data_IF_079736868477
#
_entry.id   IF_079736868477
#
_cell.length_a   1.000
_cell.length_b   1.000
_cell.length_c   1.000
_cell.angle_alpha   90.00
_cell.angle_beta   90.00
_cell.angle_gamma   90.00
#
_symmetry.space_group_name_H-M   'P 1'
#
loop_
_entity.id
_entity.type
_entity.pdbx_description
1 polymer ?
#
# COMPACT_ATOMS: atom_id res chain seq x y z
N UNK A 1 -8.67 -16.42 10.78
CA UNK A 1 -9.00 -15.49 10.77
C UNK A 1 -9.60 -14.50 9.96
N UNK A 2 -10.81 -14.22 9.69
CA UNK A 2 -11.29 -13.15 8.44
C UNK A 2 -11.37 -12.14 8.90
N UNK A 3 -10.65 -10.93 8.48
CA UNK A 3 -10.41 -9.62 8.40
C UNK A 3 -11.06 -9.06 7.46
N UNK A 4 -11.99 -8.09 7.53
CA UNK A 4 -12.25 -7.31 6.62
C UNK A 4 -12.14 -5.94 6.28
N UNK A 5 -10.99 -5.50 5.41
CA UNK A 5 -10.59 -4.37 5.22
C UNK A 5 -11.24 -3.25 4.52
N UNK A 6 -10.78 -1.79 4.43
CA UNK A 6 -11.68 -1.28 3.34
C UNK A 6 -11.63 0.39 3.64
N UNK A 7 -11.97 1.30 2.57
CA UNK A 7 -11.34 2.63 2.65
C UNK A 7 -12.81 3.61 1.71
N UNK A 8 -12.83 4.65 2.66
CA UNK A 8 -13.67 5.48 1.83
C UNK A 8 -13.02 7.21 2.13
N UNK A 9 -12.57 7.06 0.34
CA UNK A 9 -11.44 8.67 0.87
C UNK A 9 -12.26 9.33 -0.27
N UNK A 10 -11.95 10.40 0.04
CA UNK A 10 -12.56 12.16 -0.58
C UNK A 10 -11.31 12.74 -1.34
N UNK A 11 -10.85 13.15 -1.98
CA UNK A 11 -10.20 14.18 -2.54
C UNK A 11 -11.03 15.18 -3.01
N UNK A 12 -9.95 17.06 -2.71
CA UNK A 12 -10.96 17.61 -3.65
C UNK A 12 -9.49 18.56 -4.15
N UNK A 13 -10.05 19.55 -5.11
CA UNK A 13 -8.82 19.63 -5.76
C UNK A 13 -9.61 21.07 -7.03
N UNK A 14 -9.28 21.93 -6.92
CA UNK A 14 -9.65 23.07 -7.86
C UNK A 14 -9.17 23.34 -8.92
N UNK A 15 -8.15 21.65 -9.49
CA UNK A 15 -7.15 21.54 -10.94
C UNK A 15 -7.04 20.73 -10.57
N UNK A 16 -6.51 19.83 -12.52
CA UNK A 16 -5.91 18.49 -12.67
C UNK A 16 -4.79 18.17 -11.64
N UNK A 17 -4.62 17.43 -10.31
CA UNK A 17 -3.63 16.84 -10.01
C UNK A 17 -2.97 15.78 -10.30
N UNK A 18 -1.71 15.30 -10.40
CA UNK A 18 -1.21 14.17 -10.67
C UNK A 18 -0.81 13.60 -9.37
N UNK A 19 -1.36 12.23 -9.17
CA UNK A 19 -1.36 11.52 -7.67
C UNK A 19 -0.62 10.19 -8.05
N UNK A 20 -0.17 9.69 -6.74
CA UNK A 20 0.28 8.49 -7.16
C UNK A 20 0.08 7.82 -5.21
N UNK A 21 -0.79 6.88 -5.15
CA UNK A 21 -1.85 6.52 -4.30
C UNK A 21 -0.88 4.44 -3.97
N UNK A 22 -0.51 4.45 -2.80
CA UNK A 22 -0.23 3.04 -2.31
C UNK A 22 -1.41 2.82 -1.67
N UNK A 23 -2.91 1.92 -1.98
CA UNK A 23 -4.48 1.87 -1.74
C UNK A 23 -4.15 0.51 -1.48
N UNK A 24 -3.59 -0.18 -2.65
CA UNK A 24 -3.82 -1.90 -2.93
C UNK A 24 -3.34 -2.85 -1.94
N UNK A 25 -3.68 -3.94 -1.65
CA UNK A 25 -3.05 -5.14 -0.80
C UNK A 25 -1.63 -4.82 -1.24
N UNK A 26 -0.82 -5.36 -0.65
CA UNK A 26 0.74 -6.02 -1.12
C UNK A 26 0.77 -7.19 -1.43
N UNK A 27 1.24 -7.67 -2.68
CA UNK A 27 1.11 -9.07 -3.78
C UNK A 27 1.53 -10.14 -2.47
N UNK A 28 2.54 -10.10 -1.84
CA UNK A 28 2.62 -10.91 -1.00
C UNK A 28 1.02 -11.92 -0.36
N UNK A 29 0.10 -10.62 -0.10
CA UNK A 29 -1.15 -11.06 0.48
C UNK A 29 -2.00 -11.53 -0.44
N UNK A 30 -1.65 -11.56 -1.57
CA UNK A 30 -2.88 -12.05 -2.38
C UNK A 30 -3.49 -13.60 -2.65
N UNK A 31 -3.20 -13.94 -1.97
CA UNK A 31 -3.08 -15.83 -1.35
C UNK A 31 -4.07 -15.40 -0.64
N UNK A 32 -3.96 -14.96 0.43
CA UNK A 32 -5.10 -14.53 1.71
C UNK A 32 -6.48 -13.98 0.95
N UNK A 33 -6.02 -13.39 0.01
CA UNK A 33 -7.74 -12.75 -0.24
C UNK A 33 -8.73 -13.91 -0.45
N UNK A 34 -9.49 -13.83 0.09
CA UNK A 34 -11.71 -14.33 0.38
C UNK A 34 -11.92 -13.43 -0.73
N UNK A 35 -12.10 -12.26 -0.67
CA UNK A 35 -13.28 -11.29 -1.53
C UNK A 35 -12.04 -10.67 -2.89
N UNK A 36 -12.58 -10.00 -3.78
CA UNK A 36 -12.16 -9.37 -4.80
C UNK A 36 -11.30 -7.94 -4.07
N UNK A 37 -10.33 -7.66 -4.37
CA UNK A 37 -9.75 -6.49 -3.91
C UNK A 37 -9.55 -5.65 -5.29
N UNK A 38 -11.01 -4.79 -5.45
CA UNK A 38 -10.77 -3.54 -6.18
C UNK A 38 -11.00 -2.13 -5.74
N UNK A 39 -10.26 -0.75 -6.40
CA UNK A 39 -10.67 0.13 -5.92
C UNK A 39 -11.32 0.80 -6.91
N UNK A 40 -12.64 1.62 -6.69
CA UNK A 40 -13.43 2.09 -7.00
C UNK A 40 -13.34 3.41 -7.00
N UNK A 41 -13.46 3.93 -8.54
CA UNK A 41 -13.19 5.45 -8.27
C UNK A 41 -14.83 6.12 -9.05
N UNK A 42 -15.04 7.53 -8.61
CA UNK A 42 -16.16 8.05 -8.41
C UNK A 42 -15.80 9.89 -8.72
N UNK A 43 -15.67 10.03 -9.56
CA UNK A 43 -15.87 9.55 -10.92
C UNK A 43 -15.31 8.84 -11.52
N UNK A 44 -15.56 7.95 -12.67
CA UNK A 44 -14.81 6.87 -13.29
C UNK A 44 -13.35 7.58 -13.74
N UNK A 45 -12.25 7.34 -13.96
CA UNK A 45 -11.36 8.13 -14.50
C UNK A 45 -9.84 6.68 -14.46
N UNK A 46 -9.49 6.77 -15.52
CA UNK A 46 -8.10 6.23 -15.47
C UNK A 46 -7.40 5.87 -15.09
N UNK A 47 -6.72 4.68 -14.36
CA UNK A 47 -5.84 4.43 -13.11
C UNK A 47 -4.89 3.69 -13.51
N UNK A 48 -3.31 3.44 -13.76
CA UNK A 48 -2.95 3.03 -13.93
C UNK A 48 -1.73 2.33 -12.70
N UNK A 49 -1.40 0.98 -12.97
CA UNK A 49 -0.92 0.22 -11.62
C UNK A 49 0.38 -0.08 -12.05
N UNK A 50 1.64 0.16 -11.30
CA UNK A 50 3.14 -0.18 -11.52
C UNK A 50 3.78 -0.91 -9.92
N UNK A 51 4.26 -2.09 -10.05
CA UNK A 51 5.35 -2.05 -9.19
C UNK A 51 6.48 -0.45 -8.73
N UNK A 52 6.67 -0.70 -7.49
CA UNK A 52 7.61 0.21 -7.08
C UNK A 52 8.77 -0.58 -6.62
N UNK A 53 9.95 -0.33 -6.05
CA UNK A 53 11.11 -1.48 -5.90
C UNK A 53 10.93 -1.75 -4.64
N UNK A 54 9.73 -1.82 -3.90
CA UNK A 54 9.67 -2.30 -2.43
C UNK A 54 8.38 -3.61 -2.80
N UNK A 55 7.60 -3.79 -3.87
CA UNK A 55 7.18 -4.39 -4.70
C UNK A 55 5.67 -3.80 -4.44
N UNK A 56 5.38 -3.34 -3.77
CA UNK A 56 4.02 -2.07 -3.58
C UNK A 56 3.26 -2.48 -4.69
N UNK A 57 2.10 -2.58 -4.92
CA UNK A 57 1.54 -1.59 -5.95
C UNK A 57 1.18 -0.16 -5.99
N UNK A 58 1.54 0.47 -6.84
CA UNK A 58 0.91 1.95 -6.82
C UNK A 58 0.12 2.31 -8.34
N UNK A 59 -0.83 3.15 -7.76
CA UNK A 59 -2.06 3.55 -8.37
C UNK A 59 -1.60 5.10 -9.14
N UNK A 60 -1.11 4.89 -10.22
CA UNK A 60 -1.16 6.64 -10.50
C UNK A 60 -2.26 6.74 -11.48
N UNK A 61 -2.90 8.15 -11.17
CA UNK A 61 -4.05 8.31 -12.03
C UNK A 61 -3.50 10.47 -11.76
N UNK A 62 -4.43 11.09 -12.19
CA UNK A 62 -4.92 12.30 -12.23
C UNK A 62 -6.03 12.81 -11.52
N UNK A 63 -5.97 13.47 -9.90
CA UNK A 63 -7.35 14.02 -9.59
C UNK A 63 -7.92 15.07 -10.47
N UNK A 64 -9.38 15.04 -10.46
CA UNK A 64 -10.10 15.64 -11.47
C UNK A 64 -10.21 17.12 -10.89
N UNK A 65 -10.48 18.22 -11.16
CA UNK A 65 -10.95 19.90 -10.51
C UNK A 65 -12.49 19.02 -10.13
N UNK A 66 -13.11 19.50 -8.70
CA UNK A 66 -14.09 18.49 -8.06
C UNK A 66 -13.86 17.58 -7.18
N UNK A 67 -13.11 16.85 -7.75
CA UNK A 67 -12.93 15.62 -6.36
C UNK A 67 -13.40 14.42 -7.17
N UNK A 68 -12.56 13.36 -6.18
CA UNK A 68 -12.79 12.32 -6.60
C UNK A 68 -12.89 11.28 -5.28
N UNK A 69 -13.69 10.36 -5.22
CA UNK A 69 -14.06 9.69 -4.09
C UNK A 69 -13.41 8.18 -4.63
N UNK A 70 -12.65 7.66 -3.84
CA UNK A 70 -11.90 6.22 -3.92
C UNK A 70 -12.30 5.12 -2.56
N UNK A 71 -12.92 3.80 -2.98
CA UNK A 71 -13.29 3.09 -1.88
C UNK A 71 -12.77 1.80 -2.21
N UNK A 72 -12.70 0.64 -1.32
CA UNK A 72 -12.25 -0.75 -1.63
C UNK A 72 -12.80 -0.74 -0.16
N UNK A 73 -13.42 -1.94 -0.85
CA UNK A 73 -13.62 -3.17 0.49
C UNK A 73 -13.23 -4.80 0.23
N UNK A 74 -12.73 -5.37 1.14
CA UNK A 74 -12.34 -6.51 0.95
C UNK A 74 -12.19 -7.42 2.08
N UNK A 75 -11.99 -9.09 2.26
CA UNK A 75 -11.84 -9.78 3.37
C UNK A 75 -10.54 -10.57 3.02
N UNK A 76 -9.68 -10.56 3.97
CA UNK A 76 -8.42 -11.40 3.81
C UNK A 76 -8.63 -12.66 4.99
N UNK A 77 -7.61 -13.61 4.67
CA UNK A 77 -7.38 -14.72 5.99
C UNK A 77 -6.51 -14.47 6.70
N UNK A 78 -6.12 -14.28 7.91
CA UNK A 78 -5.07 -14.06 8.43
C UNK A 78 -4.98 -15.38 9.33
N UNK A 79 -3.63 -15.80 9.73
CA UNK A 79 -3.62 -17.18 10.73
C UNK A 79 -3.92 -16.76 12.40
N UNK A 80 -3.87 -15.63 12.35
CA UNK A 80 -4.12 -14.93 13.87
C UNK A 80 -2.85 -15.40 14.69
N UNK A 81 -1.86 -15.92 14.12
CA UNK A 81 -0.92 -16.31 14.91
C UNK A 81 0.51 -14.84 15.16
N UNK A 82 0.69 -14.89 16.18
CA UNK A 82 1.89 -13.95 16.55
C UNK A 82 2.97 -13.82 15.95
N UNK A 83 3.51 -12.94 15.35
CA UNK A 83 4.68 -12.76 14.26
C UNK A 83 5.68 -13.27 15.69
N UNK A 84 7.06 -14.31 14.85
CA UNK A 84 7.81 -14.69 15.23
C UNK A 84 8.67 -13.77 16.19
N UNK A 85 9.47 -13.61 17.30
CA UNK A 85 9.90 -13.17 18.20
C UNK A 85 11.05 -13.83 18.08
N UNK A 86 12.51 -13.27 17.91
CA UNK A 86 13.73 -13.62 17.84
C UNK A 86 14.62 -12.56 19.11
N UNK A 87 14.18 -13.24 20.51
CA UNK A 87 14.50 -12.44 21.89
C UNK A 87 16.09 -12.06 21.91
N UNK A 88 16.97 -13.08 21.37
CA UNK A 88 18.72 -12.95 21.19
C UNK A 88 19.04 -12.27 19.25
N UNK A 89 18.40 -11.87 19.34
CA UNK A 89 18.25 -11.05 18.22
C UNK A 89 19.70 -9.83 18.58
N UNK A 90 20.67 -9.56 17.41
CA UNK A 90 21.66 -8.77 17.55
C UNK A 90 21.54 -7.89 16.70
N UNK A 91 21.59 -6.16 17.69
CA UNK A 91 21.62 -5.17 16.69
C UNK A 91 23.20 -5.62 15.87
N UNK A 92 23.18 -4.99 14.03
CA UNK A 92 24.30 -5.19 13.71
C UNK A 92 24.99 -3.57 13.33
N UNK A 93 26.24 -3.41 13.09
CA UNK A 93 26.92 -2.69 13.05
C UNK A 93 26.29 -2.02 11.44
N UNK A 94 26.32 -0.35 11.22
CA UNK A 94 26.27 -0.72 10.17
C UNK A 94 26.79 -0.86 8.75
N UNK A 95 28.49 -0.82 9.13
CA UNK A 95 29.58 -1.74 8.17
C UNK A 95 29.20 -3.21 7.74
N UNK A 96 28.64 -3.86 8.92
CA UNK A 96 27.74 -5.27 8.66
C UNK A 96 26.96 -5.32 7.76
N UNK A 97 25.54 -4.15 7.68
CA UNK A 97 24.47 -4.80 7.14
C UNK A 97 24.94 -4.65 5.62
N UNK A 98 23.74 -5.87 5.35
CA UNK A 98 23.23 -5.87 3.81
C UNK A 98 23.20 -4.66 3.09
N UNK A 99 23.53 -4.89 1.46
CA UNK A 99 23.84 -3.50 0.82
C UNK A 99 21.92 -3.16 0.43
N UNK A 100 21.42 -4.22 0.33
CA UNK A 100 19.86 -4.24 -0.01
C UNK A 100 19.23 -3.19 1.20
N UNK A 101 19.65 -3.56 3.04
CA UNK A 101 19.27 -2.87 3.07
C UNK A 101 19.03 -1.18 3.88
N UNK A 102 20.37 -0.76 3.07
CA UNK A 102 20.97 0.31 3.78
C UNK A 102 20.05 1.97 3.35
N UNK A 103 19.61 1.48 2.12
CA UNK A 103 18.42 2.68 1.77
C UNK A 103 17.54 3.10 2.88
N UNK A 104 17.00 1.88 3.84
CA UNK A 104 16.36 2.05 5.17
C UNK A 104 16.93 2.99 6.35
N UNK A 105 18.56 3.32 6.29
CA UNK A 105 19.57 4.62 6.91
C UNK A 105 18.85 5.72 6.44
N UNK A 106 18.19 6.13 5.51
CA UNK A 106 18.31 6.92 4.43
C UNK A 106 16.98 8.10 6.01
N UNK A 107 17.10 9.58 5.95
CA UNK A 107 16.31 10.06 6.46
C UNK A 107 14.56 10.31 5.35
N UNK A 108 13.94 9.95 6.60
CA UNK A 108 12.06 9.84 5.92
C UNK A 108 12.08 11.42 5.82
N UNK A 109 11.37 11.96 5.14
CA UNK A 109 10.48 13.46 4.76
C UNK A 109 9.75 13.66 5.86
N UNK A 110 9.07 12.90 6.53
CA UNK A 110 8.04 13.39 7.45
C UNK A 110 8.35 14.11 8.72
#
# INVERSE_FOLDING_TARGET
MLIRVGYDIRFETDRPTPMLALLSLHPSRHHDLRTPHRIVASPDIPMFEYADSFGNVVSRFTLPPGGLDLSCDFVVEDSGEPDPVVSDAAQHAVEDLPEDVLVYLLASRY
#
